data_IF_148242478022
#
_entry.id   IF_148242478022
#
_cell.length_a   1.000
_cell.length_b   1.000
_cell.length_c   1.000
_cell.angle_alpha   90.00
_cell.angle_beta   90.00
_cell.angle_gamma   90.00
#
_symmetry.space_group_name_H-M   'P 1'
#
loop_
_entity.id
_entity.type
_entity.pdbx_description
1 polymer ?
#
# COMPACT_ATOMS: atom_id res chain seq x y z
N UNK A 1 -17.16 -12.37 -9.75
CA UNK A 1 -18.27 -12.03 -9.52
C UNK A 1 -18.38 -11.08 -10.98
N UNK A 2 -18.85 -11.79 -12.29
CA UNK A 2 -19.50 -11.10 -12.79
C UNK A 2 -20.76 -11.24 -13.27
N UNK A 3 -21.70 -10.09 -13.23
CA UNK A 3 -23.21 -10.57 -13.41
C UNK A 3 -23.41 -9.96 -14.70
N UNK A 4 -23.94 -10.83 -15.67
CA UNK A 4 -24.85 -10.40 -16.74
C UNK A 4 -26.29 -10.16 -16.28
N UNK A 5 -26.63 -8.63 -17.45
CA UNK A 5 -27.67 -8.30 -17.18
C UNK A 5 -28.50 -9.29 -17.86
N UNK A 6 -30.32 -9.76 -17.32
CA UNK A 6 -30.99 -10.29 -17.80
C UNK A 6 -32.57 -9.78 -17.54
N UNK A 7 -32.46 -8.92 -18.07
CA UNK A 7 -33.96 -8.22 -17.72
C UNK A 7 -35.71 -9.08 -18.14
N UNK A 8 -36.05 -10.03 -17.68
CA UNK A 8 -37.35 -10.42 -18.10
C UNK A 8 -38.40 -9.31 -18.09
N UNK A 9 -39.01 -9.11 -18.75
CA UNK A 9 -40.17 -8.19 -19.03
C UNK A 9 -41.96 -8.97 -18.38
N UNK A 10 -42.25 -8.52 -17.32
CA UNK A 10 -43.91 -8.62 -17.15
C UNK A 10 -44.88 -7.65 -17.38
N UNK A 11 -45.69 -8.15 -18.42
CA UNK A 11 -46.55 -7.02 -18.70
C UNK A 11 -47.91 -6.70 -17.33
N UNK A 12 -48.62 -5.67 -17.65
CA UNK A 12 -49.99 -5.58 -17.25
C UNK A 12 -50.41 -4.07 -17.80
N UNK A 13 -51.23 -3.90 -18.12
CA UNK A 13 -52.05 -3.29 -19.15
C UNK A 13 -53.22 -2.27 -17.97
N UNK A 14 -53.47 -1.22 -18.17
CA UNK A 14 -54.69 -0.44 -18.92
C UNK A 14 -54.35 1.08 -17.88
N UNK A 15 -54.44 2.06 -19.27
CA UNK A 15 -55.46 3.22 -19.26
C UNK A 15 -55.12 4.24 -20.44
N UNK A 16 -55.98 4.75 -20.73
CA UNK A 16 -55.77 5.70 -22.43
C UNK A 16 -55.43 7.40 -21.50
N UNK A 17 -55.11 7.89 -22.50
CA UNK A 17 -55.64 9.30 -23.00
C UNK A 17 -54.42 10.43 -23.80
N UNK A 18 -55.22 10.13 -24.92
CA UNK A 18 -54.69 10.98 -26.45
C UNK A 18 -54.13 12.54 -26.03
N UNK A 19 -52.66 13.19 -26.78
CA UNK A 19 -52.75 13.94 -27.71
C UNK A 19 -51.77 13.77 -28.58
N UNK A 20 -51.62 14.30 -29.61
CA UNK A 20 -50.58 14.23 -30.95
C UNK A 20 -50.38 15.52 -31.36
N UNK A 21 -49.14 15.50 -32.46
CA UNK A 21 -47.72 16.48 -31.89
C UNK A 21 -47.39 17.06 -32.63
N UNK A 22 -45.61 17.83 -32.69
CA UNK A 22 -45.77 18.06 -34.19
C UNK A 22 -43.77 17.54 -34.33
N UNK A 23 -43.92 16.97 -35.64
CA UNK A 23 -42.80 17.05 -36.10
C UNK A 23 -41.21 17.11 -36.31
N UNK A 24 -40.67 15.68 -36.62
CA UNK A 24 -39.75 15.61 -37.84
C UNK A 24 -38.62 16.81 -37.89
N UNK A 25 -37.29 15.94 -37.69
CA UNK A 25 -36.01 16.37 -38.99
C UNK A 25 -35.54 14.95 -38.58
N UNK A 26 -35.07 13.91 -40.11
CA UNK A 26 -33.93 13.27 -40.01
C UNK A 26 -32.75 13.54 -40.17
N UNK A 27 -31.67 13.00 -40.44
CA UNK A 27 -31.27 12.23 -41.61
C UNK A 27 -29.98 11.16 -41.01
N UNK A 28 -30.34 9.51 -41.78
CA UNK A 28 -29.79 8.51 -41.89
C UNK A 28 -28.26 8.31 -41.93
N UNK A 29 -27.34 7.42 -41.68
CA UNK A 29 -26.61 6.20 -43.08
C UNK A 29 -26.70 5.50 -41.66
N UNK A 30 -27.15 3.94 -41.66
CA UNK A 30 -26.25 2.96 -42.78
C UNK A 30 -24.79 2.97 -42.95
N UNK A 31 -24.36 1.37 -42.69
CA UNK A 31 -25.16 0.15 -43.38
C UNK A 31 -24.08 -0.77 -42.75
N UNK A 32 -24.79 -2.22 -42.07
CA UNK A 32 -24.53 -3.44 -42.92
C UNK A 32 -23.78 -4.35 -41.86
N UNK A 33 -23.76 -5.48 -41.31
CA UNK A 33 -23.65 -6.63 -41.41
C UNK A 33 -23.73 -7.62 -42.57
N UNK A 34 -22.72 -8.48 -42.61
CA UNK A 34 -22.42 -9.89 -43.20
C UNK A 34 -21.79 -10.97 -42.80
N UNK A 35 -23.01 -11.53 -42.16
CA UNK A 35 -22.48 -13.37 -41.73
C UNK A 35 -22.06 -14.26 -43.22
N UNK A 36 -21.42 -14.84 -42.65
CA UNK A 36 -21.07 -16.48 -43.42
C UNK A 36 -19.84 -17.41 -42.44
N UNK A 37 -20.97 -18.62 -42.00
CA UNK A 37 -19.96 -19.93 -41.66
C UNK A 37 -19.66 -20.53 -42.31
N UNK A 38 -18.54 -20.99 -42.14
CA UNK A 38 -18.37 -22.78 -42.41
C UNK A 38 -16.77 -23.33 -41.74
N UNK A 39 -17.07 -24.28 -40.82
CA UNK A 39 -16.43 -25.33 -40.13
C UNK A 39 -15.94 -26.14 -41.42
N UNK A 40 -14.93 -27.31 -40.87
CA UNK A 40 -14.65 -28.12 -40.36
C UNK A 40 -13.38 -28.67 -39.74
N UNK A 41 -12.93 -29.27 -39.03
CA UNK A 41 -11.77 -30.23 -38.55
C UNK A 41 -11.62 -31.28 -39.26
N UNK A 42 -10.57 -32.25 -38.22
CA UNK A 42 -9.00 -32.22 -38.50
C UNK A 42 -8.51 -32.99 -38.37
N UNK A 43 -7.03 -32.89 -38.74
CA UNK A 43 -6.41 -34.72 -39.00
C UNK A 43 -4.97 -34.99 -38.50
N UNK A 44 -4.55 -35.58 -37.71
CA UNK A 44 -3.11 -35.57 -36.93
C UNK A 44 -2.63 -36.35 -37.87
N UNK A 45 -0.68 -36.06 -37.96
CA UNK A 45 0.08 -37.17 -37.64
C UNK A 45 1.65 -36.25 -37.10
N UNK A 46 2.17 -37.60 -36.54
CA UNK A 46 3.39 -37.50 -35.99
C UNK A 46 4.29 -37.26 -37.29
N UNK A 47 5.72 -36.10 -37.13
CA UNK A 47 7.03 -36.58 -37.61
C UNK A 47 8.18 -35.53 -37.23
N UNK A 48 8.70 -36.21 -36.58
CA UNK A 48 10.43 -35.39 -36.18
C UNK A 48 11.39 -35.19 -37.04
N UNK A 49 11.70 -34.36 -36.85
CA UNK A 49 13.01 -33.40 -37.68
C UNK A 49 13.69 -32.28 -36.94
N UNK A 50 14.90 -32.41 -36.70
CA UNK A 50 16.10 -30.97 -36.23
C UNK A 50 16.32 -30.30 -37.55
N UNK A 51 16.01 -28.94 -37.55
CA UNK A 51 16.65 -27.99 -38.12
C UNK A 51 16.68 -26.55 -37.18
N UNK A 52 18.05 -26.35 -37.07
CA UNK A 52 18.27 -25.03 -36.18
C UNK A 52 17.97 -23.65 -37.30
N UNK A 53 17.79 -22.72 -36.58
CA UNK A 53 17.31 -21.92 -36.91
C UNK A 53 17.41 -20.36 -38.06
N UNK A 54 16.69 -19.60 -39.11
CA UNK A 54 17.49 -18.78 -39.43
C UNK A 54 17.36 -17.65 -39.09
N UNK A 55 18.36 -16.54 -39.13
CA UNK A 55 18.66 -15.54 -38.01
C UNK A 55 17.16 -14.33 -38.56
N UNK A 56 17.24 -13.70 -37.72
CA UNK A 56 15.86 -12.69 -37.72
C UNK A 56 16.91 -11.07 -37.62
N UNK A 57 16.67 -10.48 -38.64
CA UNK A 57 17.04 -9.05 -38.84
C UNK A 57 16.52 -8.04 -38.18
N UNK A 58 16.77 -7.25 -37.37
CA UNK A 58 15.83 -6.21 -36.82
C UNK A 58 16.07 -4.93 -37.83
N UNK A 59 14.59 -4.16 -38.33
CA UNK A 59 14.75 -3.29 -38.65
C UNK A 59 15.07 -1.71 -38.17
N UNK A 60 16.16 -0.70 -38.76
CA UNK A 60 16.70 0.27 -38.31
C UNK A 60 15.95 1.37 -37.76
N UNK A 61 16.65 1.63 -36.48
CA UNK A 61 15.52 2.74 -35.79
C UNK A 61 15.87 4.13 -36.88
N UNK A 62 14.77 4.61 -36.89
CA UNK A 62 14.19 6.14 -37.05
C UNK A 62 14.53 6.93 -35.89
N UNK A 63 15.62 8.21 -36.02
CA UNK A 63 16.25 9.26 -35.15
C UNK A 63 15.06 10.15 -35.48
N UNK A 64 14.37 10.36 -33.87
CA UNK A 64 13.34 10.96 -33.72
C UNK A 64 14.34 12.48 -32.90
N UNK A 65 14.27 13.47 -33.50
CA UNK A 65 15.08 14.84 -33.05
C UNK A 65 13.64 15.52 -32.37
N UNK A 66 14.23 16.16 -31.39
CA UNK A 66 13.33 16.74 -30.51
C UNK A 66 13.35 18.16 -30.69
N UNK A 67 12.17 18.92 -31.03
CA UNK A 67 11.96 20.64 -31.17
C UNK A 67 11.48 20.99 -29.13
N UNK A 68 11.72 21.64 -28.71
CA UNK A 68 10.69 22.21 -27.52
C UNK A 68 9.88 23.05 -28.31
N UNK A 69 8.63 23.80 -27.74
CA UNK A 69 7.34 24.28 -28.34
C UNK A 69 7.62 24.96 -27.20
N UNK A 70 7.18 26.20 -27.49
CA UNK A 70 7.40 27.97 -26.73
C UNK A 70 6.28 27.63 -25.58
N UNK A 71 6.73 28.80 -24.70
CA UNK A 71 5.97 28.86 -23.64
C UNK A 71 4.78 30.10 -23.60
N UNK A 72 3.15 29.55 -23.51
CA UNK A 72 1.93 30.24 -23.41
C UNK A 72 2.18 31.11 -22.12
N UNK A 73 1.85 32.37 -22.71
CA UNK A 73 1.55 33.81 -22.29
C UNK A 73 0.12 33.42 -21.62
N UNK A 74 -0.39 33.96 -20.24
CA UNK A 74 -1.34 33.84 -19.88
C UNK A 74 -1.68 35.23 -19.34
N UNK A 75 -2.38 36.31 -19.95
CA UNK A 75 -2.90 37.50 -19.03
C UNK A 75 -3.79 37.34 -18.59
N UNK A 76 -3.95 37.76 -17.09
CA UNK A 76 -5.10 37.87 -16.33
C UNK A 76 -5.90 39.29 -16.09
N UNK A 77 -6.83 39.63 -16.95
CA UNK A 77 -7.62 40.72 -16.57
C UNK A 77 -8.69 40.58 -15.47
N UNK A 78 -8.82 40.69 -14.42
CA UNK A 78 -10.14 40.81 -14.01
C UNK A 78 -10.66 43.00 -13.59
N UNK A 79 -11.66 42.86 -13.54
CA UNK A 79 -12.44 43.90 -13.80
C UNK A 79 -12.93 44.70 -12.31
N UNK A 80 -13.33 46.46 -12.64
CA UNK A 80 -13.55 47.25 -11.59
C UNK A 80 -14.90 47.47 -11.13
N UNK A 81 -15.46 47.41 -10.35
CA UNK A 81 -16.90 48.20 -9.44
C UNK A 81 -17.11 48.08 -8.52
N UNK A 82 -17.94 48.66 -7.64
CA UNK A 82 -17.23 49.92 -6.63
C UNK A 82 -18.00 49.69 -5.24
N UNK A 83 -17.33 50.49 -4.44
CA UNK A 83 -17.34 50.48 -3.00
C UNK A 83 -19.38 51.45 -2.26
N UNK A 84 -19.14 50.78 -1.19
CA UNK A 84 -20.05 51.72 0.21
C UNK A 84 -19.28 51.76 1.34
N UNK A 85 -19.35 52.73 2.17
CA UNK A 85 -18.96 53.53 3.13
C UNK A 85 -19.23 52.27 4.29
N UNK A 86 -18.01 52.82 5.78
CA UNK A 86 -18.09 52.74 6.91
C UNK A 86 -18.17 54.05 7.95
N UNK A 87 -18.49 54.03 8.50
CA UNK A 87 -18.51 55.31 9.94
C UNK A 87 -18.30 54.48 11.00
N UNK A 88 -17.74 54.57 12.22
CA UNK A 88 -16.93 54.55 12.93
C UNK A 88 -17.30 53.92 14.54
N UNK A 89 -16.74 52.96 14.85
CA UNK A 89 -16.23 53.30 16.64
C UNK A 89 -15.42 52.55 17.19
N UNK A 90 -14.97 52.96 18.30
CA UNK A 90 -14.30 52.05 19.13
C UNK A 90 -13.41 51.33 19.68
N UNK A 91 -12.26 51.48 20.48
CA UNK A 91 -11.19 51.19 21.22
C UNK A 91 -11.31 50.11 21.74
N UNK A 92 -10.28 49.02 21.78
CA UNK A 92 -9.71 48.93 23.41
C UNK A 92 -8.33 48.04 23.12
N UNK A 93 -7.24 48.43 23.78
CA UNK A 93 -5.87 48.20 23.91
C UNK A 93 -5.59 46.84 24.47
N UNK A 94 -4.52 45.70 24.22
CA UNK A 94 -4.26 44.67 25.20
C UNK A 94 -2.55 44.77 25.14
N UNK A 95 -1.94 44.52 26.14
CA UNK A 95 -0.76 44.19 26.37
C UNK A 95 -0.15 42.73 26.16
N UNK A 96 0.78 42.43 26.03
CA UNK A 96 1.58 41.55 26.44
C UNK A 96 3.20 41.35 25.81
N UNK A 97 4.07 41.16 27.40
CA UNK A 97 5.47 40.70 27.39
C UNK A 97 5.53 39.67 26.59
N UNK A 98 7.13 39.84 26.02
CA UNK A 98 7.68 38.65 25.42
C UNK A 98 8.70 37.60 26.41
N UNK A 99 8.98 36.04 25.85
CA UNK A 99 9.41 35.57 26.53
C UNK A 99 10.68 35.43 25.95
N UNK A 100 11.35 34.91 26.99
CA UNK A 100 13.53 34.37 26.25
C UNK A 100 13.56 33.79 26.48
N UNK A 101 14.08 32.57 25.44
CA UNK A 101 14.77 31.42 25.26
C UNK A 101 16.61 31.31 25.64
N UNK A 102 16.74 30.97 26.27
CA UNK A 102 18.33 30.93 26.17
C UNK A 102 19.11 29.69 25.61
N UNK A 103 20.08 29.64 24.73
CA UNK A 103 20.36 28.37 23.98
C UNK A 103 22.16 28.17 24.16
N UNK A 104 22.56 27.08 24.66
CA UNK A 104 24.07 26.89 24.57
C UNK A 104 24.45 26.02 23.34
N UNK A 105 25.50 26.96 22.69
CA UNK A 105 26.25 26.47 21.25
C UNK A 105 27.00 25.32 21.81
N UNK A 106 27.14 24.16 21.09
CA UNK A 106 27.82 23.76 20.84
C UNK A 106 28.46 23.07 19.21
N UNK A 107 29.72 23.06 19.29
CA UNK A 107 30.19 23.16 17.66
C UNK A 107 30.19 22.66 17.16
N UNK A 108 29.46 22.62 16.02
CA UNK A 108 29.82 22.26 14.28
C UNK A 108 29.87 23.04 13.38
N UNK A 109 30.80 23.42 12.55
CA UNK A 109 31.68 24.79 11.75
C UNK A 109 30.81 24.18 9.93
N UNK A 110 30.13 24.92 9.97
CA UNK A 110 30.23 25.80 8.62
C UNK A 110 29.96 24.88 7.47
N UNK A 111 28.35 25.38 6.83
CA UNK A 111 27.94 25.21 5.55
C UNK A 111 26.78 26.24 5.92
N UNK A 112 26.05 26.90 6.78
CA UNK A 112 25.90 28.28 6.34
C UNK A 112 25.90 28.92 7.64
N UNK A 113 27.09 30.09 8.00
CA UNK A 113 27.01 29.95 9.41
C UNK A 113 26.70 31.71 9.17
N UNK A 114 25.05 31.99 8.68
CA UNK A 114 24.11 33.37 8.91
C UNK A 114 24.91 34.35 10.71
N UNK A 115 26.05 34.37 10.51
CA UNK A 115 26.77 35.55 11.84
C UNK A 115 26.53 37.02 10.97
N UNK A 116 25.82 37.31 10.67
CA UNK A 116 25.91 39.10 10.68
C UNK A 116 24.66 39.33 11.01
N UNK A 117 24.59 39.12 12.41
CA UNK A 117 23.45 40.32 12.83
C UNK A 117 23.97 41.00 13.47
N UNK A 118 24.46 42.30 13.17
CA UNK A 118 25.16 43.38 13.92
C UNK A 118 24.98 44.73 12.53
N UNK A 119 23.91 45.52 12.83
CA UNK A 119 24.15 47.05 12.43
C UNK A 119 23.32 46.80 11.19
N UNK A 120 22.26 47.25 10.53
CA UNK A 120 22.34 47.93 9.54
C UNK A 120 20.73 48.60 9.53
N UNK A 121 21.37 49.94 9.89
CA UNK A 121 20.67 51.31 10.00
C UNK A 121 18.95 50.88 9.29
N UNK A 122 17.74 51.53 9.93
CA UNK A 122 16.85 52.13 9.39
C UNK A 122 16.76 53.38 8.68
N UNK A 123 16.92 52.96 7.32
CA UNK A 123 16.80 54.52 6.41
C UNK A 123 14.86 55.45 6.93
N UNK A 124 15.97 56.38 7.06
CA UNK A 124 14.91 57.58 7.63
C UNK A 124 14.47 57.98 6.44
N UNK A 125 13.03 57.66 5.24
CA UNK A 125 12.71 58.94 4.49
C UNK A 125 11.12 58.69 4.20
N UNK A 126 10.57 59.24 5.79
CA UNK A 126 9.36 60.14 5.32
C UNK A 126 9.29 61.44 6.02
N UNK A 127 9.61 62.44 4.75
CA UNK A 127 8.79 63.31 4.57
C UNK A 127 9.16 63.96 3.47
N UNK A 128 8.50 64.23 2.17
CA UNK A 128 7.17 65.22 1.96
C UNK A 128 6.15 65.26 0.93
N UNK A 129 5.50 65.86 0.85
CA UNK A 129 4.36 65.53 -0.21
C UNK A 129 4.62 66.02 -1.52
N UNK A 130 3.92 65.76 -2.25
CA UNK A 130 3.73 66.26 -4.00
C UNK A 130 3.77 65.26 -4.79
N UNK A 131 2.09 65.21 -5.18
CA UNK A 131 2.17 63.66 -6.17
C UNK A 131 3.05 64.05 -7.99
N UNK A 132 3.68 63.25 -7.96
CA UNK A 132 4.16 62.28 -9.43
C UNK A 132 3.53 60.95 -9.11
N UNK A 133 3.05 60.46 -10.08
CA UNK A 133 2.97 58.89 -10.10
C UNK A 133 4.49 58.57 -10.66
N UNK A 134 5.34 57.85 -9.62
CA UNK A 134 5.98 57.33 -10.00
C UNK A 134 5.83 55.49 -10.21
N UNK A 135 6.56 55.06 -11.37
CA UNK A 135 5.99 54.52 -12.03
C UNK A 135 7.15 53.26 -11.17
N UNK A 136 8.28 54.04 -9.88
CA UNK A 136 9.13 53.40 -9.22
C UNK A 136 8.41 52.14 -8.43
N UNK A 137 8.87 50.64 -8.65
CA UNK A 137 8.57 49.96 -7.73
C UNK A 137 8.55 50.00 -7.02
N UNK A 138 8.00 50.02 -5.38
CA UNK A 138 8.45 49.70 -3.81
C UNK A 138 9.47 49.11 -3.41
N UNK A 139 10.59 49.77 -3.18
CA UNK A 139 11.65 49.27 -2.81
C UNK A 139 11.08 48.14 -1.34
N UNK A 140 11.86 47.00 -1.50
CA UNK A 140 12.11 46.33 -0.71
C UNK A 140 13.20 45.05 -0.96
N UNK A 141 13.46 44.51 0.05
CA UNK A 141 14.73 43.07 -0.17
C UNK A 141 14.47 41.82 -1.12
N UNK A 142 12.87 41.72 -0.80
CA UNK A 142 11.63 40.74 -1.58
C UNK A 142 11.73 41.24 -3.01
N UNK A 143 11.02 42.73 -3.39
CA UNK A 143 11.12 43.06 -4.35
C UNK A 143 12.17 43.34 -5.52
N UNK A 144 13.63 43.54 -5.07
CA UNK A 144 14.91 43.49 -5.63
C UNK A 144 15.89 42.15 -5.72
N UNK A 145 15.29 41.42 -4.86
CA UNK A 145 15.58 40.01 -4.92
C UNK A 145 16.85 39.75 -4.13
N UNK A 146 17.15 40.92 -3.65
CA UNK A 146 18.13 40.99 -2.16
C UNK A 146 18.29 40.23 -0.97
N UNK A 147 17.25 38.76 -1.27
CA UNK A 147 16.92 38.34 0.19
C UNK A 147 18.71 37.47 0.58
N UNK A 148 18.38 37.50 1.82
CA UNK A 148 19.75 37.06 2.75
C UNK A 148 19.45 35.57 1.91
N UNK A 149 20.36 34.99 1.09
CA UNK A 149 20.72 33.27 0.62
C UNK A 149 22.06 32.83 0.58
N UNK A 150 21.57 31.70 1.43
CA UNK A 150 23.21 30.73 1.54
C UNK A 150 22.93 29.83 0.05
N UNK A 151 24.38 30.23 -0.74
CA UNK A 151 24.83 30.07 -2.06
C UNK A 151 25.77 28.48 -1.70
N UNK A 152 25.34 27.52 -1.32
CA UNK A 152 26.55 26.70 -1.20
C UNK A 152 27.03 26.27 -2.65
N UNK A 153 28.22 26.39 -2.85
CA UNK A 153 29.78 26.16 -3.77
C UNK A 153 30.01 24.92 -3.46
N UNK A 154 29.23 23.81 -4.41
CA UNK A 154 29.54 22.25 -4.36
C UNK A 154 31.33 22.08 -4.81
N UNK A 155 32.09 22.28 -4.13
CA UNK A 155 33.42 21.88 -4.52
C UNK A 155 33.80 20.81 -4.45
N UNK A 156 34.64 20.19 -5.28
CA UNK A 156 34.94 18.89 -5.37
C UNK A 156 35.65 17.96 -3.78
N UNK A 157 36.27 18.70 -3.38
CA UNK A 157 36.37 18.28 -2.00
C UNK A 157 35.40 18.37 -0.87
N UNK A 158 34.60 19.18 -0.99
CA UNK A 158 33.10 19.35 -0.16
C UNK A 158 32.37 17.99 -0.69
N UNK A 159 32.01 17.62 -1.77
CA UNK A 159 31.15 16.50 -2.78
C UNK A 159 31.85 15.38 -2.43
N UNK A 160 33.08 14.94 -2.50
CA UNK A 160 33.99 13.78 -2.46
C UNK A 160 33.42 13.23 -0.61
N UNK A 161 34.10 14.42 0.42
CA UNK A 161 33.71 14.26 1.78
C UNK A 161 32.45 14.01 2.17
N UNK A 162 31.44 14.08 1.24
CA UNK A 162 29.95 13.92 1.51
C UNK A 162 29.55 12.79 1.21
N UNK A 163 30.20 12.33 -0.03
CA UNK A 163 29.96 10.72 -0.28
C UNK A 163 30.86 9.70 0.62
N UNK A 164 32.20 9.82 0.42
CA UNK A 164 32.69 9.01 1.74
C UNK A 164 32.07 8.92 2.88
N UNK A 165 31.52 9.96 3.77
CA UNK A 165 30.62 9.65 5.07
C UNK A 165 29.44 9.20 4.90
N UNK A 166 29.00 9.25 3.58
CA UNK A 166 27.54 8.38 3.12
C UNK A 166 28.05 7.06 3.43
N UNK A 167 28.55 6.95 2.30
CA UNK A 167 29.49 5.19 2.43
C UNK A 167 29.92 5.12 4.10
N UNK A 168 30.66 5.68 4.81
CA UNK A 168 30.82 5.00 5.54
C UNK A 168 29.96 4.76 6.60
N UNK A 169 28.53 5.47 6.81
CA UNK A 169 27.57 4.74 6.92
C UNK A 169 26.55 3.77 6.65
N UNK A 170 26.55 4.34 5.21
CA UNK A 170 25.34 3.20 4.75
C UNK A 170 25.95 1.66 4.25
N UNK A 171 27.31 1.13 4.39
CA UNK A 171 27.74 -0.23 4.00
C UNK A 171 27.93 -1.30 5.57
N UNK A 172 28.11 -0.16 6.85
CA UNK A 172 28.02 -1.16 7.74
C UNK A 172 26.45 -1.30 8.40
N UNK A 173 25.25 -0.18 8.40
CA UNK A 173 24.17 -0.33 8.02
C UNK A 173 23.91 -1.48 7.11
N UNK A 174 23.56 -1.78 5.88
CA UNK A 174 23.82 -2.77 5.20
C UNK A 174 23.97 -3.82 5.23
N UNK A 175 25.58 -4.12 5.70
CA UNK A 175 25.91 -5.69 6.23
C UNK A 175 25.12 -5.79 7.43
N UNK A 176 24.58 -5.14 7.96
CA UNK A 176 24.20 -5.36 9.30
C UNK A 176 22.80 -6.03 9.56
N UNK A 177 22.16 -5.07 8.47
CA UNK A 177 20.55 -5.66 8.18
C UNK A 177 20.46 -6.62 6.99
N UNK A 178 21.20 -6.62 6.25
CA UNK A 178 21.42 -8.46 5.28
C UNK A 178 22.06 -9.22 6.58
N UNK A 179 22.83 -8.84 7.53
CA UNK A 179 23.10 -10.08 8.35
C UNK A 179 21.84 -10.29 9.17
N UNK A 180 20.93 -9.62 9.48
CA UNK A 180 19.58 -9.67 10.11
C UNK A 180 19.02 -10.44 9.78
N UNK A 181 18.51 -9.82 8.32
CA UNK A 181 17.71 -10.85 7.72
C UNK A 181 17.86 -12.48 6.98
N UNK A 182 19.62 -12.23 7.00
CA UNK A 182 19.99 -13.94 6.58
C UNK A 182 19.42 -15.32 7.41
N UNK A 183 20.01 -14.44 8.92
CA UNK A 183 19.66 -15.39 10.36
C UNK A 183 18.48 -15.09 10.26
N UNK A 184 17.27 -14.91 9.62
CA UNK A 184 15.71 -15.48 9.77
C UNK A 184 16.05 -17.10 8.85
N UNK A 185 15.34 -17.93 9.45
CA UNK A 185 14.65 -19.11 8.94
C UNK A 185 13.26 -19.21 8.39
N UNK A 186 13.06 -19.14 7.27
CA UNK A 186 11.69 -19.05 7.05
C UNK A 186 11.56 -20.56 6.28
N UNK A 187 10.33 -21.49 6.37
CA UNK A 187 9.67 -22.61 6.00
C UNK A 187 8.40 -21.93 5.66
N UNK A 188 8.18 -22.12 4.09
CA UNK A 188 6.90 -21.91 3.34
C UNK A 188 6.26 -23.41 2.74
N UNK A 189 5.71 -23.97 3.20
CA UNK A 189 4.34 -25.15 2.64
C UNK A 189 3.40 -24.40 1.91
N UNK A 190 3.61 -24.54 0.89
CA UNK A 190 2.53 -24.61 -0.04
C UNK A 190 1.40 -25.89 -0.44
N UNK A 191 -0.09 -25.61 -0.48
CA UNK A 191 -1.25 -26.58 0.31
C UNK A 191 -2.22 -25.99 -0.78
N UNK A 192 -2.09 -25.30 -1.77
CA UNK A 192 -3.03 -25.00 -2.80
C UNK A 192 -3.51 -26.03 -3.60
N UNK A 193 -2.11 -26.75 -3.55
CA UNK A 193 -2.20 -27.99 -4.90
C UNK A 193 -1.82 -29.04 -4.18
N UNK A 194 -1.38 -29.94 -3.10
CA UNK A 194 -0.98 -30.38 -2.87
C UNK A 194 -2.45 -30.72 -1.49
N UNK A 195 -2.97 -30.62 -1.48
CA UNK A 195 -4.62 -31.02 -0.60
C UNK A 195 -5.58 -30.97 -1.10
N UNK A 196 -5.73 -30.76 -2.28
CA UNK A 196 -6.81 -31.46 -3.42
C UNK A 196 -6.44 -32.20 -4.24
N UNK A 197 -7.25 -33.38 -4.17
CA UNK A 197 -7.04 -34.64 -5.14
C UNK A 197 -7.97 -34.66 -6.33
N UNK A 198 -8.33 -33.55 -6.56
CA UNK A 198 -9.76 -33.75 -8.00
C UNK A 198 -9.15 -32.82 -8.91
N UNK A 199 -9.30 -32.97 -10.09
CA UNK A 199 -9.54 -31.91 -11.44
C UNK A 199 -10.07 -30.98 -11.01
N UNK A 200 -11.70 -30.69 -10.61
CA UNK A 200 -12.18 -29.62 -10.23
C UNK A 200 -11.98 -29.60 -9.08
N UNK A 201 -11.24 -28.74 -8.52
CA UNK A 201 -10.96 -27.72 -7.08
C UNK A 201 -12.26 -27.08 -6.69
N UNK A 202 -12.78 -26.40 -6.99
CA UNK A 202 -14.15 -25.95 -6.87
C UNK A 202 -14.86 -26.86 -6.49
N UNK A 203 -15.14 -27.74 -6.90
CA UNK A 203 -16.62 -28.83 -6.69
C UNK A 203 -15.94 -29.04 -5.11
N UNK A 204 -14.93 -29.57 -5.08
CA UNK A 204 -13.79 -29.80 -3.89
C UNK A 204 -13.90 -29.04 -2.95
N UNK A 205 -13.52 -27.75 -3.04
CA UNK A 205 -13.75 -27.24 -2.11
C UNK A 205 -15.29 -26.68 -1.25
N UNK A 206 -16.16 -26.83 -2.33
CA UNK A 206 -17.17 -26.24 -1.89
C UNK A 206 -18.46 -27.37 -1.06
N UNK A 207 -17.49 -28.80 -1.33
CA UNK A 207 -18.83 -29.73 -1.04
C UNK A 207 -18.32 -29.70 0.54
N UNK A 208 -19.49 -29.84 1.31
CA UNK A 208 -19.23 -30.12 2.75
C UNK A 208 -19.41 -31.33 3.56
N UNK A 209 -19.56 -32.88 2.61
CA UNK A 209 -19.29 -33.84 2.88
C UNK A 209 -18.16 -34.67 3.23
N UNK A 210 -16.92 -33.85 2.02
CA UNK A 210 -15.85 -34.29 2.15
C UNK A 210 -14.86 -33.69 3.17
N UNK A 211 -14.07 -34.94 3.89
CA UNK A 211 -13.24 -34.18 4.73
C UNK A 211 -11.84 -33.97 4.12
N UNK A 212 -11.29 -32.16 4.14
CA UNK A 212 -10.34 -31.75 3.68
C UNK A 212 -9.36 -31.65 4.38
N UNK A 213 -9.10 -32.24 5.34
CA UNK A 213 -7.91 -32.19 5.97
C UNK A 213 -6.76 -33.10 5.33
N UNK A 214 -5.53 -32.41 5.70
CA UNK A 214 -3.99 -32.59 4.65
C UNK A 214 -3.05 -32.49 5.73
N UNK A 215 -1.88 -32.99 4.87
CA UNK A 215 -0.97 -32.96 5.87
C UNK A 215 -0.18 -32.71 4.47
N UNK A 216 1.58 -31.53 5.53
CA UNK A 216 2.50 -30.85 4.60
C UNK A 216 3.89 -31.40 5.35
N UNK A 217 4.39 -31.81 5.38
CA UNK A 217 5.98 -32.15 5.58
C UNK A 217 6.70 -30.94 5.60
N UNK A 218 7.73 -30.45 5.99
CA UNK A 218 8.56 -29.08 6.45
C UNK A 218 9.83 -29.51 7.34
N UNK A 219 11.10 -29.39 6.41
CA UNK A 219 11.96 -30.09 7.22
C UNK A 219 13.05 -28.63 7.46
N UNK A 220 13.19 -28.72 8.52
CA UNK A 220 14.29 -27.43 8.91
C UNK A 220 15.44 -27.25 8.60
N UNK A 221 15.90 -26.48 8.73
CA UNK A 221 17.39 -26.36 7.86
C UNK A 221 18.35 -26.11 8.71
N UNK A 222 18.06 -25.36 9.54
CA UNK A 222 18.60 -24.85 10.73
C UNK A 222 18.13 -24.51 11.95
N UNK A 223 18.42 -24.19 13.53
CA UNK A 223 18.26 -23.82 14.22
C UNK A 223 17.24 -22.79 14.55
N UNK A 224 15.34 -22.85 14.95
CA UNK A 224 14.77 -22.23 15.05
C UNK A 224 14.38 -21.39 16.47
N UNK A 225 15.00 -20.33 16.66
CA UNK A 225 14.38 -19.87 17.80
C UNK A 225 13.19 -19.62 18.47
N UNK A 226 12.79 -19.20 19.42
CA UNK A 226 11.53 -19.08 20.00
C UNK A 226 11.32 -17.68 19.83
N UNK A 227 10.41 -17.02 19.99
CA UNK A 227 8.99 -17.54 19.58
C UNK A 227 8.73 -18.08 17.86
N UNK A 228 8.51 -18.86 17.52
CA UNK A 228 8.42 -19.04 16.08
C UNK A 228 6.74 -19.05 15.50
N UNK A 229 6.62 -17.32 14.32
CA UNK A 229 5.77 -17.25 13.74
C UNK A 229 5.16 -18.02 13.03
N UNK A 230 3.86 -18.31 13.22
CA UNK A 230 2.95 -19.16 12.28
C UNK A 230 2.05 -18.06 11.04
N UNK A 231 2.21 -18.02 9.89
CA UNK A 231 1.57 -17.12 9.24
C UNK A 231 0.31 -18.02 8.01
N UNK A 232 -0.53 -17.63 8.01
CA UNK A 232 -0.49 -17.98 6.20
C UNK A 232 -0.34 -17.07 5.30
N UNK A 233 -0.23 -17.20 4.08
CA UNK A 233 0.08 -16.29 2.79
C UNK A 233 -1.41 -16.65 2.03
N UNK A 234 -1.91 -16.00 1.45
CA UNK A 234 -3.07 -16.05 0.48
C UNK A 234 -2.04 -15.36 -0.70
N UNK A 235 -2.44 -15.44 -1.82
CA UNK A 235 -2.06 -14.77 -3.45
C UNK A 235 -3.61 -14.55 -3.89
N UNK A 236 -3.27 -13.62 -5.31
CA UNK A 236 -4.08 -13.17 -5.99
C UNK A 236 -5.51 -13.15 -4.92
N UNK A 237 -5.33 -12.10 -3.80
CA UNK A 237 -6.36 -11.83 -3.51
C UNK A 237 -6.86 -10.24 -2.96
N UNK A 238 -7.63 -9.54 -3.78
CA UNK A 238 -7.26 -7.72 -3.67
C UNK A 238 -7.95 -7.25 -2.39
N UNK A 239 -7.03 -7.75 -0.99
CA UNK A 239 -7.44 -6.90 -0.27
C UNK A 239 -7.78 -5.12 -0.46
N UNK A 240 -6.82 -4.61 -1.24
CA UNK A 240 -6.39 -3.37 -1.07
C UNK A 240 -7.57 -2.73 -2.35
N UNK A 241 -8.39 -3.81 -2.74
CA UNK A 241 -9.69 -3.06 -3.75
C UNK A 241 -10.43 -1.96 -3.38
N UNK A 242 -10.53 -1.10 -3.61
CA UNK A 242 -11.09 0.39 -3.40
C UNK A 242 -12.79 -0.75 -2.83
N UNK A 243 -13.37 -0.76 -3.11
CA UNK A 243 -15.01 -1.73 -2.70
C UNK A 243 -14.56 -2.43 -1.73
N UNK A 244 -13.79 -3.27 -1.56
CA UNK A 244 -13.44 -4.48 -0.50
C UNK A 244 -12.57 -3.28 1.02
N UNK A 245 -11.90 -2.67 0.59
CA UNK A 245 -11.58 -1.65 1.71
C UNK A 245 -12.44 -0.97 2.64
N UNK A 246 -13.34 0.04 1.32
CA UNK A 246 -14.62 0.47 2.18
C UNK A 246 -15.54 -0.05 2.55
N UNK A 247 -15.57 -1.89 2.42
CA UNK A 247 -16.73 -2.60 3.09
C UNK A 247 -16.68 -2.57 4.68
N UNK A 248 -16.75 -2.00 5.03
CA UNK A 248 -16.66 -1.95 6.61
C UNK A 248 -16.93 -0.80 7.51
N UNK A 249 -17.39 -1.10 8.48
CA UNK A 249 -17.88 0.19 9.35
C UNK A 249 -17.30 0.34 10.59
N UNK A 250 -16.21 1.14 10.64
CA UNK A 250 -15.41 1.47 12.12
C UNK A 250 -15.63 1.65 13.01
N UNK A 251 -16.89 2.73 13.15
CA UNK A 251 -17.86 2.82 14.31
C UNK A 251 -18.56 2.07 14.76
N UNK A 252 -19.02 1.08 14.09
CA UNK A 252 -19.72 -0.39 14.89
C UNK A 252 -18.68 -1.28 15.17
N UNK A 253 -17.64 -1.42 14.92
CA UNK A 253 -16.09 -2.02 15.67
C UNK A 253 -15.86 -1.64 16.70
N UNK A 254 -16.63 -0.29 17.35
CA UNK A 254 -16.07 0.56 18.27
C UNK A 254 -17.25 0.38 19.87
N UNK A 255 -18.34 0.72 19.24
CA UNK A 255 -19.29 1.83 19.58
C UNK A 255 -20.90 0.94 19.38
N UNK A 256 -21.54 0.78 20.34
CA UNK A 256 -22.83 0.37 20.53
C UNK A 256 -23.61 1.01 19.67
N UNK A 257 -24.83 0.31 19.41
CA UNK A 257 -26.00 1.06 18.57
C UNK A 257 -25.58 2.55 17.72
N UNK A 258 -24.66 2.27 16.77
CA UNK A 258 -24.14 2.72 15.86
C UNK A 258 -25.27 2.37 14.33
N UNK A 259 -25.67 3.75 13.35
CA UNK A 259 -26.28 3.67 12.56
C UNK A 259 -25.71 3.24 11.50
N UNK A 260 -25.98 1.49 10.98
CA UNK A 260 -25.64 1.45 9.39
C UNK A 260 -25.56 2.08 8.57
N UNK A 261 -24.96 3.05 7.82
CA UNK A 261 -24.75 3.54 6.55
C UNK A 261 -24.89 2.81 4.65
N UNK A 262 -24.47 2.96 4.32
CA UNK A 262 -23.90 2.06 2.81
C UNK A 262 -22.48 1.84 2.56
N UNK A 263 -21.84 2.00 3.64
CA UNK A 263 -20.34 1.54 3.50
C UNK A 263 -20.18 -0.13 3.78
N UNK A 264 -21.09 -0.48 4.48
CA UNK A 264 -20.95 -2.16 4.77
C UNK A 264 -21.32 -2.70 3.51
N UNK A 265 -22.36 -2.40 2.65
CA UNK A 265 -22.60 -2.57 1.18
C UNK A 265 -21.54 -4.18 0.35
N UNK A 266 -22.14 -5.10 -0.08
CA UNK A 266 -23.67 -5.85 0.57
C UNK A 266 -23.79 -6.09 1.70
N UNK A 267 -22.32 -6.76 2.27
CA UNK A 267 -22.66 -7.47 3.59
C UNK A 267 -23.35 -6.74 5.09
N UNK A 268 -24.55 -6.08 4.60
CA UNK A 268 -24.91 -5.04 5.90
C UNK A 268 -25.17 -5.33 6.84
N UNK A 269 -26.51 -6.51 6.08
CA UNK A 269 -27.82 -6.58 6.97
C UNK A 269 -28.30 -7.96 6.60
N UNK A 270 -28.48 -8.56 7.37
CA UNK A 270 -28.67 -10.35 7.27
C UNK A 270 -29.91 -10.36 5.95
N UNK A 271 -30.75 -11.37 5.71
CA UNK A 271 -31.67 -11.74 4.60
C UNK A 271 -33.26 -11.58 5.73
N UNK A 272 -33.18 -11.34 7.13
CA UNK A 272 -34.08 -10.60 7.85
C UNK A 272 -34.40 -8.92 7.65
N UNK A 273 -32.96 -7.98 7.35
CA UNK A 273 -33.36 -7.03 7.58
C UNK A 273 -32.26 -6.45 9.14
N UNK A 274 -32.13 -7.72 9.34
CA UNK A 274 -31.22 -7.34 10.98
C UNK A 274 -29.87 -7.20 10.56
N UNK A 275 -29.30 -5.65 11.23
CA UNK A 275 -28.10 -5.52 10.79
C UNK A 275 -26.87 -6.96 11.31
N UNK A 276 -25.84 -6.90 10.50
CA UNK A 276 -25.23 -7.92 10.64
C UNK A 276 -23.58 -7.10 11.41
N UNK A 277 -23.39 -7.92 12.37
CA UNK A 277 -21.49 -7.09 13.29
C UNK A 277 -21.08 -8.61 13.36
N UNK A 278 -19.67 -8.25 12.98
CA UNK A 278 -18.76 -6.67 12.33
C UNK A 278 -19.71 -6.87 10.79
N UNK A 279 -20.28 -5.85 9.92
CA UNK A 279 -20.60 -5.50 8.74
C UNK A 279 -19.50 -5.40 7.76
N UNK A 280 -19.57 -5.95 6.46
CA UNK A 280 -18.80 -5.76 5.24
C UNK A 280 -17.80 -6.77 4.99
N UNK A 281 -17.19 -6.77 3.33
CA UNK A 281 -16.99 -7.64 2.94
C UNK A 281 -15.59 -7.96 3.81
N UNK A 282 -15.06 -7.35 4.31
CA UNK A 282 -13.41 -7.26 4.79
C UNK A 282 -13.78 -8.58 5.77
N UNK A 283 -14.93 -8.13 6.68
CA UNK A 283 -15.56 -9.12 7.88
C UNK A 283 -15.95 -10.45 7.07
N UNK A 284 -17.16 -10.46 6.16
CA UNK A 284 -17.79 -11.25 5.75
C UNK A 284 -16.87 -12.49 4.88
N UNK A 285 -15.39 -12.12 4.57
CA UNK A 285 -14.30 -12.95 3.53
C UNK A 285 -13.34 -13.39 5.08
N UNK A 286 -13.58 -13.56 6.07
CA UNK A 286 -12.97 -13.89 6.93
C UNK A 286 -12.15 -15.23 6.80
N UNK A 287 -10.91 -15.83 6.68
CA UNK A 287 -10.04 -16.27 6.50
C UNK A 287 -10.55 -17.89 7.35
N UNK A 288 -10.24 -19.41 7.22
CA UNK A 288 -11.27 -20.36 7.86
C UNK A 288 -10.51 -21.55 7.84
N UNK A 289 -9.09 -21.48 7.47
CA UNK A 289 -8.33 -22.71 7.41
C UNK A 289 -7.82 -22.63 8.82
N UNK A 290 -7.89 -23.90 9.46
CA UNK A 290 -7.00 -24.03 10.77
C UNK A 290 -5.78 -25.07 10.38
N UNK A 291 -4.72 -24.76 11.04
CA UNK A 291 -3.79 -25.15 11.08
C UNK A 291 -3.21 -25.47 12.88
N UNK A 292 -2.96 -27.26 12.83
CA UNK A 292 -2.04 -27.98 13.80
C UNK A 292 -0.35 -28.67 13.44
N UNK A 293 0.47 -28.16 14.08
CA UNK A 293 1.80 -28.47 14.08
C UNK A 293 2.08 -29.59 15.24
N UNK A 294 2.53 -30.29 14.55
CA UNK A 294 3.54 -31.29 15.17
C UNK A 294 4.97 -31.13 15.13
N UNK A 295 5.93 -31.67 15.69
CA UNK A 295 7.66 -31.74 16.02
C UNK A 295 7.71 -33.04 15.77
N UNK A 296 8.64 -33.80 15.08
CA UNK A 296 9.00 -34.89 15.30
C UNK A 296 7.79 -35.91 15.31
N UNK A 297 6.34 -35.44 14.97
CA UNK A 297 4.79 -36.53 16.25
C UNK A 297 4.75 -35.95 17.33
N UNK A 298 5.27 -35.31 17.77
CA UNK A 298 4.83 -34.42 19.09
C UNK A 298 4.21 -33.26 18.34
N UNK A 299 2.18 -33.33 19.17
CA UNK A 299 1.58 -32.06 18.50
C UNK A 299 2.09 -30.44 19.61
N UNK A 300 2.47 -29.64 18.82
CA UNK A 300 2.58 -28.56 19.54
C UNK A 300 1.31 -27.28 19.47
N UNK A 301 1.55 -26.93 20.72
CA UNK A 301 0.60 -25.93 21.02
C UNK A 301 0.82 -24.46 19.71
N UNK A 302 -0.13 -23.68 19.43
CA UNK A 302 -0.15 -22.72 18.25
C UNK A 302 -0.43 -21.79 19.39
N UNK A 303 -0.29 -20.64 20.14
CA UNK A 303 -0.53 -19.82 20.92
C UNK A 303 -1.26 -18.37 19.85
N UNK A 304 -2.35 -18.64 19.88
CA UNK A 304 -3.36 -17.21 19.01
C UNK A 304 -3.61 -16.28 20.29
N UNK A 305 -3.05 -16.25 21.18
CA UNK A 305 -3.05 -14.71 22.10
C UNK A 305 -1.83 -13.96 21.30
N UNK A 306 -2.06 -12.51 22.13
CA UNK A 306 -1.00 -11.31 21.41
C UNK A 306 -0.64 -11.45 20.39
N UNK A 307 -1.48 -11.97 19.00
CA UNK A 307 -1.05 -11.95 17.85
C UNK A 307 -1.91 -10.53 16.87
N UNK A 308 -2.68 -9.97 17.62
CA UNK A 308 -2.63 -8.33 17.14
C UNK A 308 -2.57 -7.70 17.99
N UNK A 309 -2.24 -6.49 17.30
CA UNK A 309 -1.59 -5.12 17.72
C UNK A 309 -2.32 -4.65 19.19
N UNK A 310 -1.99 -4.42 20.31
CA UNK A 310 -2.35 -4.19 21.81
C UNK A 310 -3.28 -2.63 21.18
N UNK A 311 -3.06 -1.76 20.45
CA UNK A 311 -4.18 -0.39 20.00
C UNK A 311 -5.16 -0.78 19.38
N UNK A 312 -5.04 -1.82 18.50
CA UNK A 312 -6.43 -2.50 18.01
C UNK A 312 -7.11 -2.73 18.65
N UNK A 313 -6.74 -4.11 20.00
CA UNK A 313 -7.71 -4.30 20.78
C UNK A 313 -7.62 -3.61 21.83
N UNK A 314 -7.14 -2.47 22.15
CA UNK A 314 -7.85 -1.48 22.87
C UNK A 314 -8.59 -0.24 22.98
N UNK A 315 -8.27 0.33 21.11
CA UNK A 315 -8.85 1.41 21.04
C UNK A 315 -10.13 1.48 19.35
N UNK A 316 -9.52 -0.01 19.02
CA UNK A 316 -10.26 -0.18 17.35
C UNK A 316 -11.42 -1.00 17.88
N UNK A 317 -11.22 -1.82 18.37
CA UNK A 317 -12.14 -3.07 18.26
C UNK A 317 -13.08 -3.26 20.28
N UNK A 318 -14.52 -2.50 19.95
CA UNK A 318 -14.81 -2.81 21.62
C UNK A 318 -15.07 -4.08 22.32
N UNK A 319 -15.04 -3.84 23.69
CA UNK A 319 -14.47 -5.19 24.57
C UNK A 319 -16.25 -5.25 25.04
N UNK A 320 -17.17 -4.21 24.50
CA UNK A 320 -18.63 -4.37 25.04
C UNK A 320 -19.63 -5.03 23.90
N UNK A 321 -18.77 -4.84 22.10
CA UNK A 321 -19.32 -5.68 20.80
C UNK A 321 -19.46 -6.46 20.75
N UNK A 322 -20.62 -7.63 20.34
CA UNK A 322 -19.83 -9.20 20.65
C UNK A 322 -21.04 -8.73 18.83
N UNK A 323 -20.23 -10.12 18.21
CA UNK A 323 -20.98 -10.67 17.02
C UNK A 323 -21.83 -10.94 16.91
N UNK A 324 -22.67 -10.49 15.79
CA UNK A 324 -24.56 -10.78 16.06
C UNK A 324 -24.83 -11.05 14.49
N UNK A 325 -25.41 -12.30 13.77
CA UNK A 325 -25.80 -12.41 12.98
C UNK A 325 -24.92 -12.75 11.34
N UNK A 326 -23.43 -12.61 12.20
CA UNK A 326 -22.74 -13.01 11.53
C UNK A 326 -23.07 -14.45 10.80
N UNK A 327 -22.20 -14.32 9.26
CA UNK A 327 -22.12 -16.18 8.39
C UNK A 327 -23.80 -16.59 8.59
N UNK A 328 -24.86 -16.05 8.94
CA UNK A 328 -25.89 -16.99 9.31
C UNK A 328 -26.84 -17.04 7.78
N UNK A 329 -26.20 -16.39 6.52
CA UNK A 329 -27.04 -16.24 4.79
C UNK A 329 -26.68 -17.53 4.57
N UNK A 330 -27.20 -17.59 3.35
CA UNK A 330 -27.02 -19.02 2.56
C UNK A 330 -25.81 -18.92 1.46
N UNK A 331 -25.11 -17.87 1.62
CA UNK A 331 -23.90 -17.95 1.20
C UNK A 331 -22.64 -17.57 2.68
N UNK A 332 -22.26 -18.45 3.03
CA UNK A 332 -21.10 -18.12 3.54
C UNK A 332 -19.75 -18.00 3.47
N UNK A 333 -19.19 -16.64 3.43
CA UNK A 333 -17.71 -16.31 3.19
C UNK A 333 -16.25 -16.74 3.55
N UNK A 334 -16.50 -17.17 5.05
CA UNK A 334 -15.38 -17.25 5.78
C UNK A 334 -15.85 -18.36 6.92
N UNK A 335 -14.78 -17.56 8.24
CA UNK A 335 -14.73 -17.72 9.36
C UNK A 335 -16.10 -17.73 9.84
N UNK A 336 -17.10 -18.27 10.97
CA UNK A 336 -17.77 -17.70 12.15
C UNK A 336 -16.68 -17.13 13.07
N UNK A 337 -17.31 -16.50 14.14
CA UNK A 337 -17.16 -15.63 14.98
C UNK A 337 -17.94 -16.15 16.77
N UNK A 338 -17.07 -15.99 17.64
CA UNK A 338 -18.23 -16.49 18.63
C UNK A 338 -18.94 -15.48 19.20
N UNK A 339 -20.51 -16.11 19.33
CA UNK A 339 -21.22 -14.86 19.63
C UNK A 339 -20.99 -14.52 21.40
N UNK A 340 -20.29 -15.44 22.06
CA UNK A 340 -20.51 -15.07 23.84
C UNK A 340 -18.84 -14.53 23.72
N UNK A 341 -18.26 -14.50 22.74
CA UNK A 341 -16.54 -13.46 23.11
C UNK A 341 -17.04 -12.14 22.41
N UNK A 342 -16.88 -10.88 22.93
CA UNK A 342 -16.49 -9.69 22.49
C UNK A 342 -15.37 -9.75 21.39
N UNK A 343 -15.52 -8.63 20.52
CA UNK A 343 -15.01 -8.43 19.23
C UNK A 343 -13.23 -8.12 19.58
N UNK A 344 -13.11 -7.09 20.79
CA UNK A 344 -11.35 -6.69 21.18
C UNK A 344 -10.51 -8.60 21.49
N UNK A 345 -11.69 -9.47 21.78
CA UNK A 345 -11.07 -10.61 22.05
C UNK A 345 -10.41 -11.81 20.85
N UNK A 346 -11.21 -11.53 19.80
CA UNK A 346 -10.78 -12.37 18.69
C UNK A 346 -10.15 -12.11 17.77
N UNK A 347 -8.74 -12.45 18.03
CA UNK A 347 -7.54 -11.58 17.83
C UNK A 347 -6.86 -11.91 15.95
N UNK A 348 -7.78 -13.27 15.97
CA UNK A 348 -7.89 -13.78 14.66
C UNK A 348 -8.83 -12.83 13.31
N UNK A 349 -9.92 -11.99 13.70
CA UNK A 349 -10.35 -11.47 13.35
C UNK A 349 -9.87 -9.74 13.24
N UNK A 350 -8.94 -9.63 14.28
CA UNK A 350 -8.78 -8.32 14.12
C UNK A 350 -7.12 -7.94 13.17
N UNK A 351 -6.18 -9.71 13.10
CA UNK A 351 -5.37 -9.66 12.00
C UNK A 351 -6.11 -9.58 10.42
N UNK A 352 -7.04 -10.07 10.42
CA UNK A 352 -8.06 -10.05 9.18
C UNK A 352 -8.37 -8.58 9.10
N UNK A 353 -8.90 -8.11 9.84
CA UNK A 353 -9.66 -6.94 9.07
C UNK A 353 -8.36 -5.32 8.72
N UNK A 354 -7.43 -5.75 9.02
CA UNK A 354 -6.01 -4.91 9.15
C UNK A 354 -5.96 -4.95 7.16
N UNK A 355 -6.50 -4.50 6.88
CA UNK A 355 -6.23 -4.99 5.06
C UNK A 355 -4.73 -4.76 4.64
N UNK A 356 -4.58 -5.79 3.76
CA UNK A 356 -3.04 -6.10 3.22
C UNK A 356 -3.03 -4.93 2.04
N UNK A 357 -1.87 -3.86 1.88
CA UNK A 357 -1.63 -3.46 0.68
C UNK A 357 -1.60 -4.22 -0.93
N UNK A 358 -0.60 -5.48 -0.65
CA UNK A 358 -0.38 -6.07 -1.75
C UNK A 358 -1.49 -7.39 -2.09
N UNK A 359 -1.99 -7.76 -3.62
CA UNK A 359 -2.32 -9.16 -3.86
C UNK A 359 -1.98 -10.33 -3.06
N UNK A 360 -0.81 -10.47 -2.77
CA UNK A 360 -0.02 -11.96 -2.20
C UNK A 360 0.50 -10.75 -1.02
N UNK A 361 0.04 -11.58 0.52
CA UNK A 361 0.02 -10.62 1.44
C UNK A 361 0.74 -12.41 2.00
N UNK A 362 0.91 -11.95 3.92
CA UNK A 362 0.95 -12.38 4.80
C UNK A 362 0.03 -11.96 6.05
N UNK A 363 -0.53 -13.12 7.13
CA UNK A 363 -1.41 -12.52 8.55
C UNK A 363 -0.79 -13.90 9.31
N UNK A 364 -0.37 -13.18 10.66
CA UNK A 364 -0.05 -14.05 11.87
C UNK A 364 -1.12 -14.50 12.09
N UNK A 365 -1.12 -16.13 11.96
CA UNK A 365 -2.10 -17.14 13.16
C UNK A 365 -2.05 -17.24 14.18
N UNK A 366 -0.33 -17.70 14.49
CA UNK A 366 -0.53 -17.42 16.03
C UNK A 366 1.08 -17.71 16.18
N UNK A 367 1.77 -18.05 17.13
CA UNK A 367 3.20 -17.95 18.17
C UNK A 367 3.17 -19.72 18.54
N UNK A 368 4.37 -20.00 18.39
CA UNK A 368 5.07 -21.16 18.56
C UNK A 368 6.07 -21.09 19.92
N UNK A 369 5.54 -21.05 21.11
CA UNK A 369 6.66 -20.66 22.09
C UNK A 369 8.01 -21.75 22.56
N UNK A 370 7.98 -22.80 22.01
CA UNK A 370 9.11 -23.67 21.85
C UNK A 370 10.23 -23.63 20.77
N UNK A 371 11.16 -23.70 20.89
CA UNK A 371 12.50 -23.89 19.96
C UNK A 371 12.39 -25.25 18.95
N UNK A 372 12.52 -25.17 17.66
CA UNK A 372 12.77 -26.53 17.47
C UNK A 372 14.11 -26.59 15.99
N UNK A 373 14.79 -27.80 16.17
CA UNK A 373 16.06 -28.13 16.07
C UNK A 373 16.33 -28.52 14.57
N UNK A 374 17.68 -27.96 14.01
CA UNK A 374 17.64 -28.53 12.74
C UNK A 374 17.91 -29.18 12.52
N UNK A 375 16.90 -29.94 10.92
CA UNK A 375 17.04 -31.19 10.52
C UNK A 375 15.86 -32.34 11.39
N UNK A 376 14.75 -31.23 12.12
CA UNK A 376 13.54 -31.84 12.87
C UNK A 376 12.37 -31.55 11.39
N UNK A 377 11.69 -32.20 11.58
CA UNK A 377 10.40 -32.76 10.38
C UNK A 377 9.29 -32.07 11.24
N UNK A 378 8.61 -30.98 10.69
CA UNK A 378 7.41 -30.42 11.03
C UNK A 378 6.26 -31.26 10.21
N UNK A 379 5.18 -31.69 10.67
CA UNK A 379 4.26 -31.77 10.18
C UNK A 379 3.07 -31.09 10.40
N UNK A 380 2.67 -30.06 9.57
CA UNK A 380 1.21 -29.20 9.63
C UNK A 380 -0.08 -29.81 8.85
N UNK A 381 -0.84 -30.42 9.86
CA UNK A 381 -2.01 -30.51 10.02
C UNK A 381 -3.26 -29.40 9.54
N UNK A 382 -3.60 -29.24 7.56
CA UNK A 382 -4.08 -28.54 7.53
C UNK A 382 -5.69 -28.85 7.24
N UNK A 383 -6.73 -28.09 8.04
CA UNK A 383 -7.95 -28.41 7.26
C UNK A 383 -8.24 -27.37 5.99
N UNK A 384 -8.27 -27.79 5.19
CA UNK A 384 -8.50 -27.24 3.82
C UNK A 384 -9.50 -26.29 3.77
N UNK A 385 -10.47 -25.46 4.41
CA UNK A 385 -11.58 -24.99 3.69
C UNK A 385 -11.69 -23.52 3.68
N UNK A 386 -10.98 -22.73 3.30
CA UNK A 386 -11.20 -21.68 2.43
C UNK A 386 -10.60 -21.34 0.98
N UNK A 387 -11.79 -21.13 0.30
CA UNK A 387 -11.60 -21.02 -1.23
C UNK A 387 -11.01 -20.25 -1.91
N UNK A 388 -9.79 -20.59 -2.37
CA UNK A 388 -9.27 -19.97 -3.37
C UNK A 388 -9.19 -20.03 -4.42
N UNK A 389 -9.76 -21.27 -5.24
CA UNK A 389 -10.35 -21.54 -6.15
C UNK A 389 -10.71 -21.07 -7.49
N UNK A 390 -11.39 -20.13 -6.72
CA UNK A 390 -12.67 -19.80 -7.11
C UNK A 390 -12.31 -18.73 -7.99
N UNK A 391 -10.97 -18.13 -7.78
CA UNK A 391 -10.14 -16.90 -8.28
C UNK A 391 -8.83 -16.75 -8.56
N UNK A 392 -8.58 -18.41 -8.58
CA UNK A 392 -6.88 -18.76 -9.12
C UNK A 392 -5.90 -18.21 -7.93
N UNK A 393 -6.67 -18.38 -6.55
CA UNK A 393 -5.60 -17.55 -5.58
C UNK A 393 -4.76 -18.72 -4.94
N UNK A 394 -3.59 -18.61 -4.49
CA UNK A 394 -2.45 -19.87 -3.70
C UNK A 394 -2.47 -19.51 -2.25
N UNK A 395 -2.03 -20.56 -1.84
CA UNK A 395 -2.55 -20.38 -0.07
C UNK A 395 -0.73 -21.21 0.32
N UNK A 396 -0.34 -20.86 1.18
CA UNK A 396 0.52 -21.74 1.81
C UNK A 396 0.51 -21.33 3.28
N UNK A 397 1.06 -22.10 4.42
CA UNK A 397 1.40 -21.89 5.58
C UNK A 397 3.08 -21.58 5.60
N UNK A 398 3.45 -20.45 6.47
CA UNK A 398 4.96 -20.19 6.37
C UNK A 398 4.97 -20.20 7.80
N UNK A 399 6.05 -20.58 8.85
CA UNK A 399 7.15 -20.83 9.67
C UNK A 399 7.76 -19.90 9.27
N UNK A 400 7.97 -18.72 10.31
CA UNK A 400 9.30 -17.85 10.72
C UNK A 400 9.44 -17.69 11.84
N UNK A 401 11.11 -17.46 12.16
CA UNK A 401 11.77 -16.86 13.03
C UNK A 401 11.75 -15.13 13.01
N UNK A 402 12.10 -14.26 13.74
CA UNK A 402 11.53 -12.56 13.24
C UNK A 402 13.21 -12.47 14.05
N UNK A 403 13.88 -11.34 13.03
CA UNK A 403 15.14 -10.44 13.23
C UNK A 403 14.67 -9.29 13.99
N UNK A 404 15.51 -8.69 14.90
CA UNK A 404 15.15 -6.71 15.14
C UNK A 404 14.50 -5.93 13.77
N UNK A 405 14.65 -6.61 12.77
CA UNK A 405 14.46 -6.05 11.39
C UNK A 405 12.56 -6.11 10.85
N UNK A 406 12.71 -7.56 11.72
CA UNK A 406 11.06 -7.94 11.18
C UNK A 406 11.94 -9.69 10.51
N UNK A 407 10.99 -9.86 9.72
CA UNK A 407 11.66 -11.10 8.74
C UNK A 407 12.28 -11.06 7.55
N UNK A 408 12.19 -12.50 7.15
CA UNK A 408 12.98 -12.53 6.11
C UNK A 408 12.81 -11.55 4.79
N UNK A 409 13.92 -10.30 4.67
CA UNK A 409 14.22 -9.23 3.61
C UNK A 409 15.27 -8.85 3.52
N UNK A 410 15.68 -9.35 2.25
CA UNK A 410 17.31 -9.11 2.01
C UNK A 410 17.06 -7.43 0.94
N UNK A 411 15.98 -6.92 0.80
CA UNK A 411 15.85 -5.59 0.16
C UNK A 411 16.48 -4.31 0.70
N UNK A 412 16.32 -4.30 2.25
CA UNK A 412 17.01 -2.92 2.95
C UNK A 412 18.52 -3.50 2.81
N UNK A 413 18.82 -3.84 3.19
CA UNK A 413 20.60 -4.74 3.30
C UNK A 413 20.83 -4.30 1.58
N UNK A 414 20.77 -5.06 0.79
CA UNK A 414 21.25 -4.85 -0.53
C UNK A 414 20.79 -3.59 -0.93
N UNK A 415 19.88 -2.70 -0.65
CA UNK A 415 19.66 -1.28 -0.98
C UNK A 415 20.87 -0.46 -0.56
N UNK A 416 20.73 -0.32 1.00
CA UNK A 416 22.30 0.16 1.51
C UNK A 416 23.41 0.09 1.21
N UNK A 417 23.74 -1.17 0.87
CA UNK A 417 25.23 -2.07 -0.01
C UNK A 417 25.19 -1.34 -0.82
N UNK A 418 23.82 -0.96 -1.99
CA UNK A 418 24.51 -0.88 -3.33
C UNK A 418 24.43 1.03 -3.68
N UNK A 419 23.49 1.43 -2.63
CA UNK A 419 23.81 3.06 -2.34
C UNK A 419 25.26 3.72 -1.92
N UNK A 420 25.68 3.01 -1.15
CA UNK A 420 26.80 3.04 -0.12
C UNK A 420 27.78 2.65 -1.13
N UNK A 421 27.97 1.70 -1.94
CA UNK A 421 29.08 1.29 -2.95
C UNK A 421 29.29 2.17 -4.07
N UNK A 422 28.11 2.89 -4.32
CA UNK A 422 28.02 3.64 -5.63
C UNK A 422 28.22 5.32 -5.79
N UNK A 423 28.60 5.61 -3.77
CA UNK A 423 28.87 6.75 -3.14
C UNK A 423 30.56 6.44 -3.02
N UNK A 424 30.69 5.50 -2.90
CA UNK A 424 32.07 5.13 -2.46
C UNK A 424 33.11 5.01 -4.06
N UNK A 425 32.66 4.64 -5.09
CA UNK A 425 32.47 4.57 -6.32
C UNK A 425 33.00 5.84 -6.85
N UNK A 426 31.60 6.98 -6.48
CA UNK A 426 31.63 7.99 -7.19
C UNK A 426 32.68 9.05 -6.37
N UNK A 427 33.11 8.72 -5.17
CA UNK A 427 34.27 9.80 -4.62
C UNK A 427 35.56 9.02 -4.23
N UNK A 428 35.81 8.37 -5.28
CA UNK A 428 36.62 7.49 -6.40
C UNK A 428 37.23 8.45 -7.23
N UNK A 429 35.99 8.04 -8.26
CA UNK A 429 36.02 8.47 -9.09
C UNK A 429 36.47 10.35 -9.28
N UNK A 430 34.99 11.04 -8.33
CA UNK A 430 35.74 12.32 -8.57
C UNK A 430 37.56 12.94 -7.73
N UNK A 431 37.55 11.76 -6.85
CA UNK A 431 39.60 12.31 -6.31
C UNK A 431 39.28 12.07 -7.49
N UNK A 432 39.99 11.14 -8.44
CA UNK A 432 40.85 10.72 -10.18
C UNK A 432 40.55 11.52 -10.69
N UNK A 433 39.54 12.68 -10.66
CA UNK A 433 39.23 13.80 -11.68
C UNK A 433 39.94 14.57 -11.02
N UNK A 434 39.82 15.18 -10.14
CA UNK A 434 40.34 15.89 -9.11
C UNK A 434 42.06 15.75 -9.30
N UNK A 435 42.24 15.17 -9.29
CA UNK A 435 44.10 14.32 -9.35
C UNK A 435 44.68 14.69 -10.78
N UNK A 436 43.92 14.37 -11.85
CA UNK A 436 44.24 14.52 -13.27
C UNK A 436 43.85 15.26 -14.05
N UNK A 437 42.88 16.32 -13.47
CA UNK A 437 42.68 17.35 -14.30
C UNK A 437 42.20 18.59 -13.43
N UNK A 438 43.39 18.91 -12.72
CA UNK A 438 43.19 19.64 -10.82
C UNK A 438 42.66 21.79 -12.34
N UNK A 439 41.50 21.80 -12.53
CA UNK A 439 40.85 23.23 -13.42
C UNK A 439 41.11 23.89 -11.38
N UNK A 440 42.31 24.98 -12.10
CA UNK A 440 42.18 25.98 -10.91
C UNK A 440 40.65 27.11 -10.82
N UNK A 441 40.80 27.37 -9.96
CA UNK A 441 39.59 27.97 -9.22
C UNK A 441 39.81 29.22 -9.44
N UNK A 442 39.37 30.33 -10.50
CA UNK A 442 39.15 31.52 -10.34
C UNK A 442 38.69 32.19 -9.34
N UNK A 443 39.46 32.60 -8.80
CA UNK A 443 39.51 32.97 -7.20
C UNK A 443 38.20 34.52 -7.56
#
# INVERSE_FOLDING_TARGET
MWLSDTRTRGGGGDDARTREPPLSCGVRYSTEEFTSTQNPKPRAQLAQNRLSPPDLQLPPLHRATSDPPPPLLLHSSSPVAPGHQRSAASSSSVSSDPCRFEEKTGSFSSICVASDWLLEQMDPSERDGGSRKSNKPKYSKFSQQELPACKPLLTPKLVVTVFLLMAVLFIPIGLAALFASLQVVELVGRYDISCVSKDDKVAFIQNPKIDKTCNITLQVPKYMKSPILVYYQIGNFYQNHRRYVRSRNDKQLRYKNVHLGKECEPEGHAAGGAPIVPCGLVAWSLFNDTFTVKVNGETIEVNKKDIAWKSDKKHKFGNDIYPSNFQKGRLIGGAMLNESIPLSEQEDLIVWMRTAAFPTFRKLYGRIEREIMAKDNITVLIQNNYNTYSFGGSKAVVLSTASWIGGRNNFIGIAYLTIGGLCLFLAFGFTVLYMVKPRKQRQ
#
